data_IF_197486468332
#
_entry.id   IF_197486468332
#
_cell.length_a   1.000
_cell.length_b   1.000
_cell.length_c   1.000
_cell.angle_alpha   90.00
_cell.angle_beta   90.00
_cell.angle_gamma   90.00
#
_symmetry.space_group_name_H-M   'P 1'
#
loop_
_entity.id
_entity.type
_entity.pdbx_description
1 polymer ?
#
# COMPACT_ATOMS: atom_id res chain seq x y z
N UNK A 1 9.04 10.44 -33.93
CA UNK A 1 8.73 11.39 -33.21
C UNK A 1 8.55 10.52 -31.62
N UNK A 2 9.29 11.32 -30.56
CA UNK A 2 9.40 10.84 -29.59
C UNK A 2 7.69 10.98 -28.73
N UNK A 3 7.35 9.64 -28.40
CA UNK A 3 6.19 9.97 -27.70
C UNK A 3 5.81 10.38 -26.51
N UNK A 4 5.08 11.03 -25.81
CA UNK A 4 4.71 11.15 -24.56
C UNK A 4 4.99 10.65 -23.17
N UNK A 5 5.02 9.28 -23.52
CA UNK A 5 4.55 8.36 -22.22
C UNK A 5 6.79 7.80 -21.44
N UNK A 6 7.30 7.52 -23.25
CA UNK A 6 8.47 7.40 -23.12
C UNK A 6 9.37 8.91 -22.83
N UNK A 7 8.60 10.24 -23.00
CA UNK A 7 9.65 11.34 -22.18
C UNK A 7 9.57 11.44 -20.81
N UNK A 8 8.48 11.22 -20.30
CA UNK A 8 7.93 11.13 -19.16
C UNK A 8 8.93 10.15 -18.48
N UNK A 9 8.60 8.83 -18.58
CA UNK A 9 9.66 8.18 -18.25
C UNK A 9 11.37 8.37 -18.25
N UNK A 10 11.99 9.05 -19.12
CA UNK A 10 13.31 9.27 -19.53
C UNK A 10 13.41 10.46 -18.16
N UNK A 11 12.64 11.23 -18.63
CA UNK A 11 12.13 12.72 -17.52
C UNK A 11 12.41 11.86 -15.51
N UNK A 12 11.40 11.36 -15.75
CA UNK A 12 11.33 10.27 -13.91
C UNK A 12 12.68 9.52 -14.12
N UNK A 13 13.52 9.00 -14.73
CA UNK A 13 14.50 8.20 -14.26
C UNK A 13 15.79 9.17 -14.69
N UNK A 14 15.75 10.54 -14.87
CA UNK A 14 16.93 11.27 -14.78
C UNK A 14 16.72 12.08 -13.34
N UNK A 15 15.80 12.25 -13.26
CA UNK A 15 15.13 13.01 -11.84
C UNK A 15 15.22 12.08 -10.66
N UNK A 16 14.87 10.66 -10.67
CA UNK A 16 15.87 9.23 -9.93
C UNK A 16 17.15 9.20 -9.38
N UNK A 17 17.72 9.28 -11.15
CA UNK A 17 19.32 9.80 -10.55
C UNK A 17 19.77 10.74 -9.99
N UNK A 18 19.50 11.73 -10.26
CA UNK A 18 19.55 12.93 -9.90
C UNK A 18 19.03 13.28 -7.91
N UNK A 19 18.39 12.80 -7.97
CA UNK A 19 17.77 12.77 -6.69
C UNK A 19 18.16 11.44 -5.51
N UNK A 20 18.99 10.60 -5.76
CA UNK A 20 19.26 9.85 -5.45
C UNK A 20 18.42 8.82 -4.68
N UNK A 21 18.50 7.59 -4.10
CA UNK A 21 17.51 7.09 -3.30
C UNK A 21 17.19 7.74 -1.81
N UNK A 22 16.31 8.15 -1.41
CA UNK A 22 15.36 8.62 -0.41
C UNK A 22 14.43 7.82 -0.12
N UNK A 23 15.13 7.50 1.03
CA UNK A 23 14.80 6.84 2.22
C UNK A 23 13.09 7.02 2.94
N UNK A 24 12.05 6.05 2.68
CA UNK A 24 11.04 6.89 3.00
C UNK A 24 10.40 7.70 4.36
N UNK A 25 11.07 7.41 5.37
CA UNK A 25 10.99 7.99 6.72
C UNK A 25 11.76 9.95 6.05
N UNK A 26 12.70 10.13 5.03
CA UNK A 26 13.62 11.52 5.14
C UNK A 26 12.17 12.39 4.25
N UNK A 27 11.08 11.43 3.21
CA UNK A 27 10.26 12.43 3.01
C UNK A 27 9.75 13.41 3.89
N UNK A 28 9.63 12.89 4.92
CA UNK A 28 8.98 14.08 5.85
C UNK A 28 9.62 15.26 5.78
N UNK A 29 11.36 15.20 5.73
CA UNK A 29 11.86 16.45 6.03
C UNK A 29 11.99 17.60 4.60
N UNK A 30 11.36 17.29 3.54
CA UNK A 30 10.90 17.88 2.32
C UNK A 30 9.09 18.42 2.62
N UNK A 31 8.29 17.23 2.83
CA UNK A 31 7.39 17.55 2.56
C UNK A 31 6.52 18.36 3.82
N UNK A 32 7.09 18.28 5.27
CA UNK A 32 6.59 19.17 5.94
C UNK A 32 6.95 20.78 5.48
N UNK A 33 8.00 21.08 5.46
CA UNK A 33 8.41 22.38 4.98
C UNK A 33 7.46 22.64 3.97
N UNK A 34 7.13 22.18 3.22
CA UNK A 34 6.45 22.24 2.19
C UNK A 34 5.39 22.84 2.43
N UNK A 35 4.20 21.75 3.60
CA UNK A 35 2.78 21.95 3.98
C UNK A 35 2.72 22.91 4.66
N UNK A 36 3.89 23.16 5.28
CA UNK A 36 3.70 24.33 6.35
C UNK A 36 3.77 25.85 6.37
N UNK A 37 4.97 25.61 4.50
CA UNK A 37 4.96 27.24 3.59
C UNK A 37 2.87 26.83 2.73
N UNK A 38 2.32 26.23 2.70
CA UNK A 38 1.38 25.78 2.33
C UNK A 38 0.45 26.35 2.75
N UNK A 39 0.34 26.39 3.97
CA UNK A 39 -0.29 26.42 4.92
C UNK A 39 -0.23 27.95 5.16
N UNK A 40 0.79 28.50 5.67
CA UNK A 40 1.19 30.08 5.56
C UNK A 40 0.07 31.30 4.76
N UNK A 41 0.47 30.62 3.34
CA UNK A 41 0.02 31.19 2.22
C UNK A 41 -1.81 30.74 2.18
N UNK A 42 -2.22 30.17 2.42
CA UNK A 42 -3.59 29.69 2.71
C UNK A 42 -4.31 30.54 4.18
N UNK A 43 -3.78 30.70 4.80
CA UNK A 43 -3.77 31.51 5.89
C UNK A 43 -4.02 32.90 5.36
N UNK A 44 -2.91 33.47 4.84
CA UNK A 44 -2.53 34.93 4.27
C UNK A 44 -4.00 34.69 3.14
N UNK A 45 -4.30 34.23 2.27
CA UNK A 45 -5.17 34.24 1.42
C UNK A 45 -6.93 34.37 1.92
N UNK A 46 -6.91 33.39 3.05
CA UNK A 46 -8.15 33.53 3.65
C UNK A 46 -8.12 34.88 4.38
N UNK A 47 -7.07 35.45 5.25
CA UNK A 47 -6.81 36.76 5.54
C UNK A 47 -7.68 37.86 4.83
N UNK A 48 -6.56 37.80 3.67
CA UNK A 48 -6.77 38.86 2.53
C UNK A 48 -8.59 38.89 2.27
N UNK A 49 -9.20 38.07 2.08
CA UNK A 49 -10.43 37.38 1.63
C UNK A 49 -11.29 37.87 2.31
N UNK A 50 -11.20 37.71 4.08
CA UNK A 50 -11.83 38.21 4.76
C UNK A 50 -11.79 39.85 5.01
N UNK A 51 -10.94 40.63 5.02
CA UNK A 51 -10.41 42.07 4.53
C UNK A 51 -11.62 42.58 2.80
N UNK A 52 -11.31 41.50 2.48
CA UNK A 52 -11.85 42.12 1.11
C UNK A 52 -13.46 42.35 1.42
N UNK A 53 -14.10 41.21 2.43
CA UNK A 53 -15.57 41.24 2.19
C UNK A 53 -15.77 42.53 3.15
N UNK A 54 -14.61 42.66 4.51
CA UNK A 54 -15.60 43.99 5.40
C UNK A 54 -14.85 45.28 4.76
N UNK A 55 -13.80 45.31 3.69
CA UNK A 55 -13.51 46.59 3.10
C UNK A 55 -14.20 46.83 1.68
N UNK A 56 -14.79 46.16 1.16
CA UNK A 56 -15.53 46.00 -0.24
C UNK A 56 -14.82 44.96 -1.49
N UNK A 57 -13.52 45.30 -1.97
CA UNK A 57 -12.99 44.42 -3.08
C UNK A 57 -11.59 44.05 -2.55
N UNK A 58 -10.91 42.93 -3.04
CA UNK A 58 -9.67 42.31 -2.89
C UNK A 58 -8.71 43.10 -3.38
N UNK A 59 -8.98 44.14 -4.19
CA UNK A 59 -7.96 45.30 -4.61
C UNK A 59 -7.95 46.22 -3.14
N UNK A 60 -8.65 46.54 -2.78
CA UNK A 60 -8.50 47.73 -1.84
C UNK A 60 -7.86 46.73 -0.40
N UNK A 61 -8.75 45.56 -0.09
CA UNK A 61 -7.66 44.75 1.05
C UNK A 61 -6.16 44.41 0.88
N UNK A 62 -5.57 44.02 -0.36
CA UNK A 62 -4.55 43.73 -0.56
C UNK A 62 -3.70 45.28 -0.76
N UNK A 63 -3.82 46.44 -1.28
CA UNK A 63 -3.49 47.70 -0.59
C UNK A 63 -3.61 47.94 0.82
N UNK A 64 -4.55 47.75 1.46
CA UNK A 64 -4.16 47.98 3.05
C UNK A 64 -2.99 46.97 3.71
N UNK A 65 -3.29 45.86 3.16
CA UNK A 65 -2.27 44.84 3.65
C UNK A 65 -0.68 45.12 2.81
N UNK A 66 -0.83 45.79 2.64
CA UNK A 66 0.76 46.25 1.59
C UNK A 66 1.20 47.92 2.67
N UNK A 67 0.11 48.17 3.04
CA UNK A 67 0.23 49.51 3.40
C UNK A 67 0.86 49.47 5.25
N UNK A 68 -0.02 48.32 5.88
CA UNK A 68 0.31 47.93 7.02
C UNK A 68 0.10 45.82 7.18
N UNK A 69 1.25 45.74 7.38
CA UNK A 69 1.39 44.35 7.49
C UNK A 69 1.09 44.15 8.89
N UNK A 70 0.72 44.82 9.98
CA UNK A 70 0.35 44.22 11.24
C UNK A 70 -1.05 43.57 11.43
N UNK A 71 -2.01 44.42 9.78
CA UNK A 71 -3.31 43.63 10.08
C UNK A 71 -3.92 42.19 9.62
N UNK A 72 -2.48 41.58 9.13
CA UNK A 72 -2.93 39.68 9.01
C UNK A 72 -1.57 39.49 9.88
N UNK A 73 -1.98 38.17 10.46
CA UNK A 73 -0.82 37.37 11.47
C UNK A 73 0.19 37.16 10.82
N UNK A 74 0.19 36.76 9.32
CA UNK A 74 1.82 37.03 8.85
C UNK A 74 1.41 37.28 7.32
N UNK A 75 2.11 38.51 6.93
CA UNK A 75 2.57 39.15 5.80
C UNK A 75 3.40 38.36 4.52
N UNK A 76 2.50 37.86 3.49
CA UNK A 76 3.00 37.47 2.46
C UNK A 76 3.62 38.59 1.22
N UNK A 77 4.86 38.48 1.10
CA UNK A 77 5.32 39.34 0.01
C UNK A 77 4.58 38.66 -1.16
N UNK A 78 4.42 40.16 -2.36
CA UNK A 78 4.04 39.74 -3.33
C UNK A 78 4.84 38.60 -4.39
N UNK A 79 6.13 38.86 -4.06
CA UNK A 79 7.14 38.19 -5.13
C UNK A 79 7.00 36.48 -4.90
N UNK A 80 6.69 36.06 -3.38
CA UNK A 80 6.51 34.37 -3.17
C UNK A 80 5.06 34.07 -3.18
N UNK A 81 3.97 35.12 -3.58
CA UNK A 81 2.44 34.54 -3.86
C UNK A 81 2.56 33.57 -5.12
N UNK A 82 3.52 33.51 -6.24
CA UNK A 82 3.32 32.72 -7.56
C UNK A 82 4.08 31.54 -6.93
N UNK A 83 5.11 31.93 -6.10
CA UNK A 83 6.39 30.51 -6.35
C UNK A 83 4.95 29.64 -5.57
N UNK A 84 3.88 29.83 -4.41
CA UNK A 84 3.40 29.48 -3.32
C UNK A 84 2.22 28.52 -4.25
N UNK A 85 1.84 29.22 -4.72
CA UNK A 85 0.58 28.44 -6.35
C UNK A 85 1.18 27.81 -7.07
N UNK A 86 2.26 27.61 -7.67
CA UNK A 86 2.75 26.24 -7.77
C UNK A 86 3.44 24.96 -6.94
N UNK A 87 3.73 25.27 -6.31
CA UNK A 87 3.39 24.29 -4.67
C UNK A 87 1.90 23.67 -4.89
N UNK A 88 1.35 24.33 -4.72
CA UNK A 88 -0.62 24.53 -4.51
C UNK A 88 -0.68 23.54 -5.84
N UNK A 89 -0.58 23.70 -6.82
CA UNK A 89 -1.00 23.14 -8.08
C UNK A 89 -0.29 22.18 -8.17
N UNK A 90 1.49 21.52 -7.66
CA UNK A 90 1.49 20.56 -7.66
C UNK A 90 1.30 18.93 -6.68
N UNK A 91 0.69 19.61 -5.70
CA UNK A 91 -0.16 19.03 -4.62
C UNK A 91 -1.42 18.87 -5.24
N UNK A 92 -2.28 19.32 -5.98
CA UNK A 92 -3.56 19.51 -6.57
C UNK A 92 -3.00 18.34 -7.58
N UNK A 93 -2.11 18.41 -8.71
CA UNK A 93 -1.85 17.12 -9.54
C UNK A 93 -1.61 16.27 -8.79
N UNK A 94 -0.88 16.03 -7.79
CA UNK A 94 -0.19 14.45 -6.89
C UNK A 94 -1.90 14.41 -6.87
N UNK A 95 -2.61 15.27 -5.88
CA UNK A 95 -4.04 14.57 -6.01
C UNK A 95 -4.74 13.73 -6.64
N UNK A 96 -5.15 14.69 -7.86
CA UNK A 96 -5.83 14.29 -8.77
C UNK A 96 -5.02 12.91 -9.53
N UNK A 97 -3.71 12.82 -9.81
CA UNK A 97 -3.06 11.86 -10.75
C UNK A 97 -3.17 10.79 -9.82
N UNK A 98 -3.77 10.90 -8.40
CA UNK A 98 -3.76 9.77 -7.43
C UNK A 98 -5.60 9.35 -7.39
N UNK A 99 -6.02 9.93 -8.00
CA UNK A 99 -7.61 10.09 -8.16
C UNK A 99 -8.03 9.10 -9.64
N UNK A 100 -7.22 10.08 -10.70
CA UNK A 100 -7.64 9.43 -12.24
C UNK A 100 -6.61 8.12 -12.32
N UNK A 101 -5.73 7.09 -11.37
CA UNK A 101 -5.33 6.32 -11.37
C UNK A 101 -6.47 4.91 -10.89
N UNK A 102 -7.63 5.31 -10.05
CA UNK A 102 -8.53 4.90 -9.54
C UNK A 102 -10.20 4.68 -10.64
N UNK A 103 -10.30 5.25 -11.45
CA UNK A 103 -11.29 5.14 -12.03
C UNK A 103 -11.18 4.69 -13.74
N UNK A 104 -11.02 3.44 -13.90
CA UNK A 104 -11.68 2.68 -14.81
C UNK A 104 -10.52 1.56 -15.82
N UNK A 105 -10.68 0.22 -15.50
CA UNK A 105 -10.71 -0.62 -15.74
C UNK A 105 -11.02 -1.80 -15.23
N UNK A 106 -12.12 -2.62 -15.69
CA UNK A 106 -12.41 -3.85 -15.75
C UNK A 106 -11.56 -4.45 -16.90
N UNK A 107 -10.66 -5.78 -16.38
CA UNK A 107 -10.51 -6.75 -17.43
C UNK A 107 -8.94 -6.29 -18.71
N UNK A 108 -8.50 -5.59 -17.58
CA UNK A 108 -6.97 -6.37 -18.58
C UNK A 108 -5.34 -6.67 -17.82
N UNK A 109 -5.93 -7.56 -16.26
CA UNK A 109 -5.07 -7.59 -15.84
C UNK A 109 -5.13 -9.35 -15.24
N UNK A 110 -5.53 -9.97 -16.24
CA UNK A 110 -6.07 -11.29 -16.16
C UNK A 110 -4.68 -12.00 -16.79
N UNK A 111 -3.53 -11.53 -17.50
CA UNK A 111 -2.35 -12.52 -18.15
C UNK A 111 -1.22 -12.41 -17.28
N UNK A 112 -1.24 -11.33 -16.06
CA UNK A 112 0.05 -11.12 -15.03
C UNK A 112 -0.30 -12.50 -13.79
N UNK A 113 1.06 -13.39 -14.72
CA UNK A 113 1.49 -14.37 -13.37
C UNK A 113 2.48 -14.09 -12.64
N UNK A 114 2.15 -13.85 -11.16
CA UNK A 114 2.99 -13.51 -10.02
C UNK A 114 2.63 -13.77 -9.03
N UNK A 115 3.84 -13.43 -7.75
CA UNK A 115 3.35 -13.45 -6.30
C UNK A 115 2.49 -11.55 -6.39
N UNK A 116 1.98 -11.38 -5.47
CA UNK A 116 1.32 -10.17 -4.99
C UNK A 116 1.88 -9.74 -3.69
N UNK A 117 1.80 -10.75 -2.79
CA UNK A 117 2.02 -10.54 -1.48
C UNK A 117 2.11 -11.90 -0.22
N UNK A 118 2.52 -11.80 0.99
CA UNK A 118 2.22 -12.91 1.66
C UNK A 118 0.91 -12.89 1.93
N UNK A 119 0.20 -14.30 1.85
CA UNK A 119 -0.98 -14.76 2.57
C UNK A 119 -0.54 -15.33 3.62
N UNK A 120 0.41 -15.94 4.05
CA UNK A 120 0.61 -16.55 5.37
C UNK A 120 1.63 -16.92 5.81
N UNK A 121 1.92 -16.95 7.19
CA UNK A 121 3.13 -18.15 7.70
C UNK A 121 2.61 -19.02 8.49
N UNK A 122 3.21 -19.87 8.60
CA UNK A 122 2.92 -21.03 9.05
C UNK A 122 3.91 -21.94 9.86
N UNK A 123 3.84 -22.42 10.92
CA UNK A 123 5.10 -22.89 11.60
C UNK A 123 4.85 -23.74 12.90
N UNK A 124 5.99 -24.68 13.13
CA UNK A 124 5.48 -25.76 14.29
C UNK A 124 5.56 -25.64 15.67
N UNK A 125 4.68 -25.75 16.55
CA UNK A 125 4.91 -25.31 17.81
C UNK A 125 4.92 -26.94 18.98
N UNK A 126 5.64 -26.91 19.61
CA UNK A 126 5.42 -28.31 20.62
C UNK A 126 3.91 -28.13 21.42
N UNK A 127 3.38 -27.12 21.73
CA UNK A 127 1.96 -26.71 21.91
C UNK A 127 1.61 -25.73 21.25
N UNK A 128 0.69 -25.83 20.48
CA UNK A 128 0.18 -24.74 19.30
C UNK A 128 -1.32 -23.77 20.55
N UNK A 129 -1.98 -24.32 21.19
CA UNK A 129 -2.57 -23.72 21.90
C UNK A 129 -2.27 -22.96 22.68
N UNK A 130 -1.34 -23.20 23.67
CA UNK A 130 -0.38 -22.26 24.68
C UNK A 130 0.04 -21.41 24.02
N UNK A 131 0.40 -21.68 23.20
CA UNK A 131 1.35 -20.67 21.97
C UNK A 131 0.26 -19.23 21.34
N UNK A 132 -0.75 -20.05 20.75
CA UNK A 132 -2.06 -19.18 20.74
C UNK A 132 -2.75 -18.64 21.89
N UNK A 133 -3.22 -18.82 22.64
CA UNK A 133 -3.11 -17.90 23.83
C UNK A 133 -2.23 -17.09 24.38
N UNK A 134 -0.77 -17.35 24.42
CA UNK A 134 0.52 -16.54 24.91
C UNK A 134 0.46 -15.18 24.03
N UNK A 135 0.29 -15.16 22.09
CA UNK A 135 0.08 -13.93 21.68
C UNK A 135 -1.35 -13.41 21.39
N UNK A 136 -2.39 -13.94 22.07
CA UNK A 136 -3.88 -12.94 21.91
C UNK A 136 -3.31 -12.71 24.02
N UNK A 137 -3.16 -12.99 24.23
CA UNK A 137 -3.01 -12.36 25.96
C UNK A 137 -2.35 -11.37 26.13
N UNK A 138 -0.79 -11.55 25.30
CA UNK A 138 0.58 -10.75 25.41
C UNK A 138 0.79 -9.35 24.42
N UNK A 139 0.38 -10.21 23.10
CA UNK A 139 -0.23 -9.47 21.96
C UNK A 139 -0.84 -8.57 21.43
N UNK A 140 -1.88 -9.19 22.16
CA UNK A 140 -3.47 -8.77 21.72
C UNK A 140 -4.04 -9.07 20.25
N UNK A 141 -3.05 -10.33 19.46
CA UNK A 141 -3.93 -11.41 18.72
C UNK A 141 -5.10 -11.67 18.82
N UNK A 142 -5.87 -10.99 17.85
CA UNK A 142 -7.01 -11.62 17.52
C UNK A 142 -7.05 -13.26 17.34
N UNK A 143 -7.41 -13.73 18.08
CA UNK A 143 -7.28 -15.64 18.20
C UNK A 143 -8.34 -16.74 17.53
N UNK A 144 -8.25 -17.16 16.16
CA UNK A 144 -9.20 -18.35 16.37
C UNK A 144 -8.67 -19.64 16.41
N UNK A 145 -9.57 -20.60 15.77
CA UNK A 145 -9.37 -22.17 16.24
C UNK A 145 -8.06 -22.30 15.32
N UNK A 146 -7.56 -21.51 14.29
CA UNK A 146 -6.29 -21.90 13.29
C UNK A 146 -5.14 -20.51 13.42
N UNK A 147 -5.26 -19.65 14.37
CA UNK A 147 -4.41 -19.01 14.87
C UNK A 147 -4.84 -17.53 14.70
N UNK A 148 -4.15 -16.55 14.16
CA UNK A 148 -4.79 -15.35 14.14
C UNK A 148 -4.95 -14.69 12.29
N UNK A 149 -5.83 -14.11 12.20
CA UNK A 149 -5.87 -13.49 10.60
C UNK A 149 -5.84 -11.49 10.79
N UNK A 150 -4.62 -11.34 9.97
CA UNK A 150 -4.36 -10.07 9.79
C UNK A 150 -5.02 -9.48 8.66
N UNK A 151 -5.42 -8.52 8.83
CA UNK A 151 -6.42 -7.57 7.72
C UNK A 151 -5.42 -6.55 7.58
N UNK A 152 -5.38 -6.63 6.02
CA UNK A 152 -4.44 -5.07 5.58
C UNK A 152 -5.18 -4.86 4.20
N UNK A 153 -4.92 -3.53 3.79
CA UNK A 153 -5.17 -2.72 2.24
C UNK A 153 -4.54 -2.86 1.33
N UNK A 154 -5.35 -2.98 0.00
CA UNK A 154 -4.57 -3.77 -0.86
C UNK A 154 -3.71 -2.36 -1.92
N UNK A 155 -2.52 -2.64 -1.68
CA UNK A 155 -1.92 -1.25 -1.99
C UNK A 155 -1.82 -0.29 -3.56
N UNK A 156 -2.74 -1.18 -4.40
CA UNK A 156 -3.18 -0.45 -5.63
C UNK A 156 -4.47 -0.76 -5.70
N UNK A 157 -5.37 -0.59 -4.60
CA UNK A 157 -7.01 -0.93 -4.92
C UNK A 157 -7.80 -0.55 -3.06
N UNK A 158 -7.11 0.31 -2.82
CA UNK A 158 -7.31 0.28 -0.76
C UNK A 158 -8.66 0.46 -0.35
N UNK A 159 -9.49 0.00 -1.09
CA UNK A 159 -10.98 -0.31 -1.20
C UNK A 159 -11.23 -2.03 -0.98
N UNK A 160 -10.48 -2.10 -1.46
CA UNK A 160 -10.61 -3.72 -1.13
C UNK A 160 -9.12 -4.14 0.15
N UNK A 161 -9.81 -5.06 0.84
CA UNK A 161 -9.56 -5.71 2.33
C UNK A 161 -8.93 -7.13 1.69
N UNK A 162 -7.51 -7.33 2.05
CA UNK A 162 -6.68 -8.39 2.23
C UNK A 162 -6.38 -9.46 3.22
N UNK A 163 -6.10 -9.93 3.13
CA UNK A 163 -6.28 -10.96 4.48
C UNK A 163 -4.52 -12.13 4.70
N UNK A 164 -4.16 -12.10 5.58
CA UNK A 164 -2.76 -13.31 5.65
C UNK A 164 -3.45 -13.98 7.06
N UNK A 165 -2.83 -14.85 7.01
CA UNK A 165 -3.13 -15.87 8.03
C UNK A 165 -1.67 -16.07 9.22
N UNK A 166 -1.36 -16.19 10.08
CA UNK A 166 -0.38 -16.54 11.19
C UNK A 166 -0.76 -18.13 11.39
N UNK A 167 -0.48 -19.25 11.35
CA UNK A 167 -0.69 -19.90 11.85
C UNK A 167 0.34 -21.09 13.12
N UNK A 168 -0.11 -21.42 14.11
CA UNK A 168 1.01 -22.44 14.42
C UNK A 168 0.63 -24.19 14.43
N UNK A 169 0.83 -25.06 14.26
CA UNK A 169 0.87 -26.04 13.54
C UNK A 169 1.61 -27.15 14.81
N UNK A 170 0.74 -28.36 15.14
CA UNK A 170 1.46 -29.41 15.71
C UNK A 170 2.94 -29.83 15.31
N UNK A 171 3.88 -29.88 16.75
CA UNK A 171 5.28 -30.29 16.02
C UNK A 171 5.52 -31.62 15.33
N UNK A 172 4.24 -32.52 15.25
CA UNK A 172 4.04 -33.72 14.67
C UNK A 172 2.97 -33.46 13.42
N UNK A 173 2.99 -32.52 13.09
CA UNK A 173 2.38 -32.77 11.46
C UNK A 173 3.02 -32.74 10.79
N UNK A 174 2.36 -33.66 9.62
CA UNK A 174 3.06 -33.27 8.06
C UNK A 174 2.69 -32.24 7.24
N UNK A 175 2.11 -31.74 8.22
CA UNK A 175 1.83 -30.22 7.05
C UNK A 175 2.49 -29.63 6.31
N UNK A 176 3.90 -29.77 7.02
CA UNK A 176 5.08 -29.00 6.20
C UNK A 176 5.91 -30.03 5.44
N UNK A 177 5.78 -31.12 5.49
CA UNK A 177 7.02 -31.82 4.67
C UNK A 177 6.24 -31.97 3.25
N UNK A 178 7.33 -32.33 2.47
CA UNK A 178 8.90 -32.53 2.58
C UNK A 178 9.77 -31.69 3.36
N UNK A 179 9.40 -30.34 3.48
CA UNK A 179 9.98 -29.30 4.38
C UNK A 179 10.66 -30.21 5.47
N UNK A 180 12.38 -29.55 5.33
CA UNK A 180 13.03 -29.46 7.11
C UNK A 180 12.97 -28.40 7.41
N UNK A 181 12.05 -27.36 7.02
CA UNK A 181 11.93 -26.26 7.89
C UNK A 181 10.96 -26.19 8.54
N UNK A 182 10.76 -25.69 10.09
CA UNK A 182 9.77 -25.85 10.77
C UNK A 182 8.91 -24.44 10.48
N UNK A 183 9.17 -24.05 9.34
CA UNK A 183 7.95 -22.81 9.14
C UNK A 183 7.75 -23.28 7.15
N UNK A 184 6.78 -22.72 7.07
CA UNK A 184 6.56 -22.07 5.60
C UNK A 184 5.76 -21.00 5.29
N UNK A 185 6.01 -20.09 4.45
CA UNK A 185 5.52 -19.12 3.72
C UNK A 185 4.35 -19.55 2.77
N UNK A 186 3.02 -18.98 2.74
CA UNK A 186 2.09 -18.88 1.77
C UNK A 186 2.36 -17.64 1.77
N UNK A 187 2.05 -17.88 0.17
CA UNK A 187 2.43 -16.53 -1.04
C UNK A 187 1.09 -16.15 -1.65
N UNK A 188 0.66 -14.97 -1.75
CA UNK A 188 -0.72 -14.31 -2.77
C UNK A 188 -0.53 -14.58 -3.95
N UNK A 189 -0.90 -14.95 -5.11
CA UNK A 189 -0.78 -14.73 -6.00
C UNK A 189 -1.41 -14.54 -7.34
N UNK A 190 -1.30 -13.45 -8.50
CA UNK A 190 -2.47 -13.52 -8.79
C UNK A 190 -2.17 -14.50 -10.62
N UNK A 191 -3.34 -14.60 -10.89
CA UNK A 191 -3.14 -16.26 -11.91
C UNK A 191 -2.39 -17.34 -11.56
N UNK A 192 -2.90 -17.57 -10.63
CA UNK A 192 -2.13 -18.73 -10.28
C UNK A 192 -2.18 -20.59 -11.51
N UNK A 193 -3.33 -20.25 -12.26
CA UNK A 193 -3.25 -21.05 -13.43
C UNK A 193 -2.15 -21.15 -14.23
N UNK A 194 -1.82 -19.60 -14.94
CA UNK A 194 -0.64 -19.34 -15.67
C UNK A 194 0.95 -19.57 -14.81
N UNK A 195 0.59 -19.24 -13.73
CA UNK A 195 2.08 -19.32 -12.54
C UNK A 195 2.57 -20.54 -12.75
N UNK A 196 1.33 -21.65 -12.29
CA UNK A 196 1.77 -23.32 -12.44
C UNK A 196 1.78 -23.87 -13.56
N UNK A 197 1.34 -23.31 -14.54
CA UNK A 197 2.35 -23.65 -16.08
C UNK A 197 3.38 -23.28 -16.16
N UNK A 198 4.22 -22.05 -15.87
CA UNK A 198 5.77 -21.27 -16.04
C UNK A 198 6.31 -21.85 -15.37
N UNK A 199 5.74 -22.05 -13.84
CA UNK A 199 6.54 -23.09 -13.18
C UNK A 199 6.95 -24.00 -13.21
N UNK A 200 5.97 -25.24 -14.42
CA UNK A 200 6.39 -26.54 -14.73
C UNK A 200 7.16 -26.07 -15.81
N UNK A 201 7.08 -25.09 -16.84
CA UNK A 201 8.31 -24.96 -17.92
C UNK A 201 9.47 -24.92 -17.19
N UNK A 202 9.51 -24.24 -16.17
CA UNK A 202 10.96 -23.95 -15.52
C UNK A 202 11.87 -25.46 -14.72
N UNK A 203 10.91 -26.15 -14.76
CA UNK A 203 11.38 -27.32 -14.28
C UNK A 203 11.10 -27.51 -12.07
N UNK A 204 10.14 -26.38 -12.20
CA UNK A 204 9.75 -26.27 -10.61
C UNK A 204 8.94 -27.64 -9.94
N UNK A 205 9.85 -28.02 -8.88
CA UNK A 205 8.91 -28.92 -8.52
C UNK A 205 7.27 -28.58 -7.58
N UNK A 206 6.22 -29.37 -8.47
CA UNK A 206 4.94 -29.31 -7.92
C UNK A 206 5.03 -30.50 -6.94
N UNK A 207 4.20 -30.44 -5.45
CA UNK A 207 4.08 -31.27 -4.84
C UNK A 207 2.79 -31.90 -4.83
N UNK A 208 1.60 -31.04 -5.12
CA UNK A 208 0.35 -31.33 -5.52
C UNK A 208 -0.57 -30.99 -6.75
N UNK A 209 -1.47 -31.22 -7.14
CA UNK A 209 -2.40 -30.33 -8.26
C UNK A 209 -3.72 -28.89 -7.38
N UNK A 210 -3.70 -28.18 -8.66
CA UNK A 210 -4.40 -26.97 -7.88
C UNK A 210 -5.80 -27.83 -7.05
N UNK A 211 -5.84 -27.25 -5.65
CA UNK A 211 -7.10 -27.28 -5.38
C UNK A 211 -8.04 -25.98 -4.92
N UNK A 212 -8.92 -26.23 -5.65
CA UNK A 212 -10.02 -25.16 -5.43
C UNK A 212 -10.89 -25.25 -4.16
N UNK A 213 -11.21 -23.95 -3.63
CA UNK A 213 -11.92 -23.58 -3.09
C UNK A 213 -13.37 -22.89 -3.11
N UNK A 214 -14.22 -22.45 -2.26
CA UNK A 214 -14.99 -20.76 -2.21
C UNK A 214 -14.43 -20.03 -2.50
N UNK A 215 -13.08 -19.96 -1.42
CA UNK A 215 -12.35 -18.93 -0.63
C UNK A 215 -11.25 -18.76 -1.95
N UNK A 216 -10.80 -19.43 -2.83
CA UNK A 216 -9.79 -19.45 -3.01
C UNK A 216 -8.97 -20.80 -3.82
N UNK A 217 -7.66 -20.52 -4.52
CA UNK A 217 -7.23 -21.85 -4.96
C UNK A 217 -5.58 -21.70 -4.36
N UNK A 218 -5.49 -23.05 -4.13
CA UNK A 218 -4.17 -23.33 -3.47
C UNK A 218 -3.31 -24.61 -4.10
N UNK A 219 -2.12 -24.32 -4.36
CA UNK A 219 -1.21 -25.72 -4.73
C UNK A 219 -0.16 -25.54 -4.20
N UNK A 220 1.48 -26.61 -3.55
CA UNK A 220 1.97 -26.43 -2.93
C UNK A 220 3.54 -26.76 -3.94
N UNK A 221 4.36 -26.26 -3.40
CA UNK A 221 5.77 -25.89 -4.81
C UNK A 221 7.07 -26.45 -4.17
N UNK A 222 8.21 -26.93 -4.21
CA UNK A 222 9.39 -26.94 -3.38
C UNK A 222 10.44 -25.78 -3.85
N UNK A 223 11.06 -24.77 -3.46
CA UNK A 223 12.07 -24.30 -3.66
C UNK A 223 13.22 -24.58 -3.82
N UNK A 224 14.53 -23.79 -4.32
CA UNK A 224 15.72 -24.45 -4.72
C UNK A 224 16.65 -25.04 -3.84
N UNK A 225 16.03 -24.85 -2.61
CA UNK A 225 16.09 -25.12 -1.15
C UNK A 225 15.72 -26.44 -0.26
N UNK A 226 14.63 -27.21 -1.57
CA UNK A 226 13.78 -28.06 -1.14
C UNK A 226 12.61 -27.60 0.02
N UNK A 227 12.48 -26.48 0.25
CA UNK A 227 11.36 -25.67 1.56
C UNK A 227 10.27 -25.93 0.67
N UNK A 228 9.16 -26.54 1.18
CA UNK A 228 7.51 -26.40 0.91
C UNK A 228 7.12 -24.64 0.76
N UNK A 229 6.52 -24.49 -0.21
CA UNK A 229 5.65 -23.05 -0.15
C UNK A 229 4.28 -23.27 -0.77
N UNK A 230 3.68 -22.46 -0.30
CA UNK A 230 2.14 -22.30 -0.80
C UNK A 230 1.80 -21.43 -1.60
N UNK A 231 0.94 -21.54 -2.39
CA UNK A 231 0.59 -20.64 -3.55
C UNK A 231 -0.73 -20.14 -3.43
N UNK A 232 -1.36 -19.38 -2.65
CA UNK A 232 -2.83 -18.68 -2.76
C UNK A 232 -3.28 -17.83 -3.80
N UNK A 233 -4.47 -18.03 -4.42
CA UNK A 233 -5.29 -17.19 -5.22
C UNK A 233 -6.29 -16.89 -4.15
N UNK A 234 -6.37 -15.89 -3.82
CA UNK A 234 -7.22 -15.52 -2.78
C UNK A 234 -8.92 -14.95 -3.82
N UNK A 235 -9.83 -15.18 -2.93
CA UNK A 235 -10.98 -14.63 -3.59
C UNK A 235 -11.60 -13.61 -2.08
N UNK A 236 -10.79 -12.23 -1.82
CA UNK A 236 -11.29 -12.01 -1.14
C UNK A 236 -12.49 -11.39 -0.54
N UNK A 237 -13.42 -10.92 -1.60
CA UNK A 237 -14.44 -10.95 -1.38
C UNK A 237 -15.51 -11.76 -1.19
N UNK A 238 -15.53 -12.99 -1.00
CA UNK A 238 -15.35 -13.96 -0.11
C UNK A 238 -14.78 -14.18 1.26
N UNK A 239 -13.31 -14.09 1.69
CA UNK A 239 -13.34 -13.52 2.72
C UNK A 239 -13.81 -13.30 3.78
N UNK A 240 -14.16 -11.79 3.19
CA UNK A 240 -14.61 -10.22 3.87
C UNK A 240 -16.19 -10.74 4.26
N UNK A 241 -16.84 -11.54 3.50
CA UNK A 241 -18.27 -11.86 3.88
C UNK A 241 -18.40 -13.14 4.57
N UNK A 242 -17.47 -14.20 4.74
CA UNK A 242 -17.26 -15.12 5.44
C UNK A 242 -17.31 -14.48 6.86
N UNK A 243 -16.37 -13.47 6.71
CA UNK A 243 -16.44 -12.32 8.42
C UNK A 243 -15.15 -13.26 9.83
N UNK A 244 -15.47 -12.56 10.84
CA UNK A 244 -14.37 -13.11 12.01
C UNK A 244 -14.03 -11.77 12.61
N UNK A 245 -13.11 -11.59 13.39
CA UNK A 245 -12.52 -11.16 14.23
C UNK A 245 -10.93 -11.23 13.26
N UNK A 246 -10.53 -9.68 13.14
CA UNK A 246 -8.83 -10.26 12.19
C UNK A 246 -7.84 -9.14 13.51
N UNK A 247 -6.96 -9.13 13.67
CA UNK A 247 -6.14 -8.52 13.82
C UNK A 247 -5.77 -7.79 12.91
N UNK A 248 -5.34 -6.00 13.44
CA UNK A 248 -5.32 -5.01 12.59
C UNK A 248 -4.06 -4.18 12.41
#
# INVERSE_FOLDING_TARGET
MLDIKTLENWLWEAACKIRGPIDAPKYKDYILPLIFLKRLSDVFEEEVSKLAEEYGNRKTAEELVENDHSIVWFYLPKIFRTSIIIISIMFSSFYFTSQAQTDGSTSKNDTIARVTGIGGIFFLSDDPQSLKEWYGKNLGLEIDAYGSVFEFRNANRPDEVNYLRWSPFDKKSDYLLPSKKEFMVNYRVQNLDLLVQKLKANGVTLLDSIEMYEYGKFVHILDIEGNKIELWEAIDSVLTKMGGKTTK
#
